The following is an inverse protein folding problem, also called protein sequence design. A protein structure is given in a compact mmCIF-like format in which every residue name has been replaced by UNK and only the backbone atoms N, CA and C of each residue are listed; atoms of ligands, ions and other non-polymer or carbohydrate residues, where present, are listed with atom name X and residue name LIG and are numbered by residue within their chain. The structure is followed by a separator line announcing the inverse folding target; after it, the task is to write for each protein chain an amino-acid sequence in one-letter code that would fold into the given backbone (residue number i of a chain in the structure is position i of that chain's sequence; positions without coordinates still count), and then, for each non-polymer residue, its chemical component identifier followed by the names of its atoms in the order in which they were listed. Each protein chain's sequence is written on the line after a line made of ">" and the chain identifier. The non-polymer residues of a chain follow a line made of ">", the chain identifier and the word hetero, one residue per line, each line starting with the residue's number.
data_IF_887925436135
#
_entry.id   IF_887925436135
#
_cell.length_a   1.000
_cell.length_b   1.000
_cell.length_c   1.000
_cell.angle_alpha   90.00
_cell.angle_beta   90.00
_cell.angle_gamma   90.00
#
_symmetry.space_group_name_H-M   'P 1'
#
loop_
_entity.id
_entity.type
_entity.pdbx_description
1 polymer ?
#
# COMPACT_ATOMS: atom_id res chain seq x y z
N UNK A 1 12.47 13.87 12.01
CA UNK A 1 12.12 12.56 11.83
C UNK A 1 11.05 12.27 11.24
N UNK A 2 11.15 11.60 10.61
CA UNK A 2 10.09 11.04 9.59
C UNK A 2 8.86 10.71 10.46
N UNK A 3 7.70 11.13 9.74
CA UNK A 3 6.35 10.80 10.73
C UNK A 3 6.44 9.16 10.87
N UNK A 4 6.04 8.63 11.55
CA UNK A 4 5.54 7.36 11.24
C UNK A 4 4.16 6.92 10.43
N UNK A 5 3.53 5.71 9.99
CA UNK A 5 2.11 5.50 9.34
C UNK A 5 1.26 6.26 10.78
N UNK A 6 1.00 5.66 11.60
CA UNK A 6 0.23 5.89 13.07
C UNK A 6 0.11 7.90 13.04
N UNK A 7 1.38 8.55 12.69
CA UNK A 7 1.07 9.51 12.70
C UNK A 7 0.81 10.51 11.51
N UNK A 8 1.47 10.00 10.35
CA UNK A 8 0.90 10.47 9.34
C UNK A 8 -0.63 10.59 9.03
N UNK A 9 -0.65 9.18 9.37
CA UNK A 9 -2.63 9.11 9.30
C UNK A 9 -3.50 10.06 10.25
N UNK A 10 -3.22 9.86 11.30
CA UNK A 10 -3.63 11.15 12.59
C UNK A 10 -3.43 12.65 12.01
N UNK A 11 -2.37 12.71 11.70
CA UNK A 11 -2.49 14.30 10.62
C UNK A 11 -3.02 14.40 9.21
N UNK A 12 -3.29 13.73 8.47
CA UNK A 12 -4.12 13.73 7.29
C UNK A 12 -5.62 13.87 7.72
N UNK A 13 -5.89 12.69 8.44
CA UNK A 13 -7.50 12.19 8.90
C UNK A 13 -7.66 13.74 9.91
N UNK A 14 -6.86 15.04 10.41
CA UNK A 14 -7.21 16.01 11.25
C UNK A 14 -7.26 16.88 10.08
N UNK A 15 -6.24 17.27 8.75
CA UNK A 15 -5.96 17.96 8.04
C UNK A 15 -7.18 17.78 6.77
N UNK A 16 -7.96 16.87 6.49
CA UNK A 16 -9.21 16.75 5.58
C UNK A 16 -11.03 16.30 6.27
N UNK A 17 -10.83 15.93 7.45
CA UNK A 17 -12.00 15.83 8.10
C UNK A 17 -12.50 14.26 7.66
N UNK A 18 -11.74 13.19 7.13
CA UNK A 18 -11.96 12.48 6.56
C UNK A 18 -11.29 11.05 6.93
N UNK A 19 -12.17 10.53 7.33
CA UNK A 19 -11.31 8.63 7.68
C UNK A 19 -11.40 7.84 6.56
N UNK A 20 -11.95 8.10 5.40
CA UNK A 20 -11.98 7.70 4.33
C UNK A 20 -10.60 6.65 3.92
N UNK A 21 -10.49 5.21 4.05
CA UNK A 21 -9.71 4.78 3.13
C UNK A 21 -9.89 4.05 1.81
N UNK A 22 -9.27 4.65 0.66
CA UNK A 22 -9.48 3.87 -0.65
C UNK A 22 -9.14 3.07 -0.63
N UNK A 23 -9.61 2.29 -0.68
CA UNK A 23 -9.05 0.91 -1.79
C UNK A 23 -8.79 0.98 -2.84
N UNK A 24 -7.73 0.42 -3.49
CA UNK A 24 -7.49 0.38 -5.16
C UNK A 24 -7.58 -0.89 -5.87
N UNK A 25 -8.32 -1.48 -5.93
CA UNK A 25 -8.72 -2.83 -6.73
C UNK A 25 -8.87 -3.07 -7.95
N UNK A 26 -8.50 -2.52 -8.58
CA UNK A 26 -8.78 -2.05 -10.37
C UNK A 26 -8.92 -3.76 -10.93
N UNK A 27 -10.08 -3.90 -11.54
CA UNK A 27 -10.47 -5.16 -12.50
C UNK A 27 -10.48 -4.60 -13.63
N UNK A 28 -8.78 -4.86 -14.49
CA UNK A 28 -9.07 -5.02 -15.64
C UNK A 28 -10.12 -5.13 -16.75
N UNK A 29 -10.74 -6.09 -16.58
CA UNK A 29 -11.67 -6.30 -17.08
C UNK A 29 -13.12 -5.65 -17.54
N UNK A 30 -12.97 -3.99 -16.47
CA UNK A 30 -14.12 -3.40 -16.37
C UNK A 30 -13.46 -2.10 -16.51
N UNK A 31 -12.28 -1.88 -17.10
CA UNK A 31 -11.52 -0.48 -17.35
C UNK A 31 -11.59 -0.53 -18.86
N UNK A 32 -12.59 0.59 -19.38
CA UNK A 32 -12.40 1.28 -20.65
C UNK A 32 -11.12 2.10 -20.44
N UNK A 33 -10.26 1.40 -21.73
CA UNK A 33 -9.09 2.67 -21.70
C UNK A 33 -7.71 2.01 -20.82
N UNK A 34 -6.46 2.46 -20.91
CA UNK A 34 -5.24 2.45 -20.17
C UNK A 34 -5.20 1.98 -18.41
N UNK A 35 -4.77 1.09 -17.91
CA UNK A 35 -5.03 0.61 -16.94
C UNK A 35 -4.43 1.79 -15.76
N UNK A 36 -3.03 1.80 -16.53
CA UNK A 36 -2.30 2.79 -15.89
C UNK A 36 -2.84 4.08 -15.22
N UNK A 37 -3.60 4.84 -16.06
CA UNK A 37 -4.17 5.95 -16.50
C UNK A 37 -5.38 5.70 -15.55
N UNK A 38 -6.21 4.76 -15.37
CA UNK A 38 -7.52 4.56 -14.59
C UNK A 38 -6.92 4.51 -13.34
N UNK A 39 -5.98 3.87 -12.84
CA UNK A 39 -5.66 3.74 -11.51
C UNK A 39 -4.44 5.31 -11.25
N UNK A 40 -4.34 5.67 -11.86
CA UNK A 40 -3.83 7.17 -11.60
C UNK A 40 -4.94 8.11 -10.85
N UNK A 41 -5.49 8.21 -12.47
CA UNK A 41 -6.94 9.29 -12.47
C UNK A 41 -7.64 9.03 -11.12
N UNK A 42 -7.75 7.54 -10.72
CA UNK A 42 -8.47 7.61 -9.65
C UNK A 42 -7.71 8.12 -8.23
N UNK A 43 -6.40 8.24 -8.19
CA UNK A 43 -5.87 9.06 -7.38
C UNK A 43 -6.38 10.75 -6.95
N UNK A 44 -5.83 10.91 -8.53
CA UNK A 44 -5.97 12.54 -8.63
C UNK A 44 -7.15 12.69 -8.30
N UNK A 45 -8.46 12.07 -8.52
CA UNK A 45 -9.56 12.61 -8.15
C UNK A 45 -9.59 12.79 -6.94
N UNK A 46 -9.49 11.44 -5.88
CA UNK A 46 -9.89 11.19 -4.40
C UNK A 46 -9.12 11.40 -3.32
N UNK A 47 -8.35 12.27 -3.65
CA UNK A 47 -6.58 12.50 -3.03
C UNK A 47 -7.13 13.53 -1.68
N UNK A 48 -8.07 14.26 -1.99
CA UNK A 48 -8.67 15.83 -1.36
C UNK A 48 -9.79 15.05 -0.24
N UNK A 49 -9.88 13.77 -0.72
CA UNK A 49 -11.25 13.38 0.32
C UNK A 49 -10.46 11.82 1.03
N UNK A 50 -9.53 11.52 0.70
CA UNK A 50 -8.66 10.07 1.06
C UNK A 50 -8.13 10.36 2.37
N UNK A 51 -8.32 10.06 3.74
CA UNK A 51 -7.08 9.50 4.93
C UNK A 51 -6.23 8.60 4.54
N UNK A 52 -6.08 7.46 3.52
CA UNK A 52 -4.88 6.96 3.34
C UNK A 52 -5.33 5.99 1.68
N UNK A 53 -4.64 5.60 1.30
CA UNK A 53 -4.74 4.67 0.47
C UNK A 53 -4.77 3.35 0.49
N UNK A 54 -4.76 2.13 0.03
CA UNK A 54 -4.99 0.89 0.48
C UNK A 54 -4.72 -0.21 -1.18
N UNK A 55 -4.29 0.19 -1.85
CA UNK A 55 -3.76 -0.52 -2.95
C UNK A 55 -3.33 -2.51 -2.52
N UNK A 56 -4.70 -3.00 -3.04
CA UNK A 56 -4.75 -4.83 -3.26
C UNK A 56 -3.59 -5.03 -4.60
N UNK A 57 -2.43 -5.93 -3.85
CA UNK A 57 -1.56 -6.69 -4.29
C UNK A 57 -2.21 -7.59 -5.70
N UNK A 58 -2.52 -7.87 -5.06
CA UNK A 58 -3.39 -9.23 -6.42
C UNK A 58 -3.97 -9.01 -7.29
N UNK A 59 -4.70 -7.56 -7.73
CA UNK A 59 -5.07 -6.94 -9.11
C UNK A 59 -4.02 -7.16 -9.62
N UNK A 60 -3.10 -6.04 -9.39
CA UNK A 60 -1.18 -5.74 -9.97
C UNK A 60 -0.59 -6.75 -10.38
N UNK A 61 -0.47 -7.55 -9.33
CA UNK A 61 0.09 -9.55 -10.00
C UNK A 61 -0.66 -9.99 -10.56
N UNK A 62 -1.82 -10.25 -10.90
CA UNK A 62 -2.40 -10.96 -11.81
C UNK A 62 -2.24 -10.16 -13.37
N UNK A 63 -1.78 -8.88 -13.90
CA UNK A 63 -0.77 -8.51 -14.16
C UNK A 63 0.74 -8.77 -14.96
N UNK A 64 0.95 -9.37 -13.93
CA UNK A 64 2.58 -9.59 -14.18
C UNK A 64 3.45 -9.12 -13.46
N UNK A 65 4.51 -8.27 -14.27
CA UNK A 65 5.41 -7.77 -13.68
C UNK A 65 5.22 -6.66 -14.45
N UNK A 66 4.66 -6.30 -15.37
CA UNK A 66 3.95 -4.79 -15.96
C UNK A 66 3.18 -4.13 -14.77
N UNK A 67 2.37 -4.87 -13.98
CA UNK A 67 1.02 -4.46 -13.29
C UNK A 67 1.87 -4.41 -11.85
N UNK A 68 2.99 -5.33 -11.58
CA UNK A 68 3.26 -4.85 -10.84
C UNK A 68 4.72 -3.54 -10.39
N UNK A 69 5.41 -3.40 -11.59
CA UNK A 69 5.84 -1.92 -11.59
C UNK A 69 4.70 -0.51 -11.34
N UNK A 70 3.28 -0.97 -12.26
CA UNK A 70 2.62 0.06 -12.15
C UNK A 70 2.12 0.65 -10.50
N UNK A 71 2.64 -0.96 -9.77
CA UNK A 71 1.71 -0.40 -8.03
C UNK A 71 2.88 0.16 -8.15
N UNK A 72 4.20 -0.04 -8.22
CA UNK A 72 5.17 0.57 -7.57
C UNK A 72 5.20 1.68 -7.84
N UNK A 73 4.88 2.38 -8.97
CA UNK A 73 5.16 3.82 -9.21
C UNK A 73 3.41 4.25 -8.39
N UNK A 74 2.33 3.85 -8.97
CA UNK A 74 1.56 4.65 -8.27
C UNK A 74 1.50 5.15 -7.07
N UNK A 75 2.43 4.03 -6.29
CA UNK A 75 2.43 4.20 -4.62
C UNK A 75 3.32 5.37 -4.39
N UNK A 76 4.46 5.43 -5.21
CA UNK A 76 5.88 6.25 -5.07
C UNK A 76 4.84 7.90 -5.46
N UNK A 77 4.17 7.76 -6.64
CA UNK A 77 3.15 8.93 -6.86
C UNK A 77 1.85 9.66 -5.60
N UNK A 78 2.10 8.63 -4.85
CA UNK A 78 1.21 9.16 -3.36
C UNK A 78 1.03 10.47 -3.27
N UNK A 79 1.13 11.60 -2.91
CA UNK A 79 2.14 11.90 -1.76
C UNK A 79 2.48 12.25 -0.73
N UNK A 80 3.56 12.18 -0.01
CA UNK A 80 4.12 11.84 1.23
C UNK A 80 3.22 12.20 2.43
N UNK A 81 2.57 13.48 2.38
CA UNK A 81 1.70 13.58 3.62
C UNK A 81 0.14 12.24 3.51
N UNK A 82 0.06 11.87 2.54
CA UNK A 82 -1.73 10.69 2.55
C UNK A 82 -0.43 9.40 2.21
N UNK A 83 -1.21 8.78 3.80
CA UNK A 83 -0.45 6.99 3.78
C UNK A 83 -0.78 5.91 2.80
N UNK A 84 -0.24 5.09 3.22
CA UNK A 84 -0.20 3.64 2.11
C UNK A 84 -0.19 2.54 2.35
N UNK A 85 -1.19 2.12 2.77
CA UNK A 85 -1.22 0.53 3.18
C UNK A 85 -1.41 -0.18 2.05
N UNK A 86 -0.03 -1.15 1.91
CA UNK A 86 -0.05 -2.45 0.90
C UNK A 86 -0.71 -3.49 1.65
N UNK A 87 -1.95 -3.76 0.54
CA UNK A 87 -2.69 -4.96 1.44
C UNK A 87 -2.54 -6.12 -0.06
N UNK A 88 -1.05 -7.02 0.61
CA UNK A 88 -1.01 -8.10 0.46
C UNK A 88 -0.97 -9.55 1.17
N UNK A 89 -1.27 -9.12 2.34
CA UNK A 89 -1.91 -9.98 3.19
C UNK A 89 -0.56 -11.51 3.46
N UNK A 90 1.06 -10.88 3.66
CA UNK A 90 1.91 -12.03 3.40
C UNK A 90 1.97 -12.30 4.78
N UNK A 91 2.20 -14.14 4.53
CA UNK A 91 2.44 -14.73 5.84
C UNK A 91 2.88 -16.09 5.67
N UNK A 92 4.38 -16.07 5.82
CA UNK A 92 5.31 -17.06 5.81
C UNK A 92 6.16 -17.17 7.46
N UNK A 93 7.04 -18.38 6.85
CA UNK A 93 8.07 -18.41 8.19
C UNK A 93 9.14 -17.20 7.90
N UNK A 94 9.52 -16.89 9.39
CA UNK A 94 10.24 -15.70 9.78
C UNK A 94 11.26 -15.45 8.60
N UNK A 95 12.32 -16.60 8.24
CA UNK A 95 13.50 -16.25 7.19
C UNK A 95 12.64 -15.73 5.95
N UNK A 96 11.64 -15.87 5.39
CA UNK A 96 11.12 -15.71 4.12
C UNK A 96 10.40 -14.83 4.46
N UNK A 97 9.46 -14.33 5.52
CA UNK A 97 8.48 -13.22 6.02
C UNK A 97 9.77 -11.95 5.92
N UNK A 98 11.13 -11.68 6.53
CA UNK A 98 11.89 -10.74 6.22
C UNK A 98 11.91 -10.43 4.88
N UNK A 99 12.27 -11.17 4.08
CA UNK A 99 12.22 -10.95 2.31
C UNK A 99 10.86 -10.08 1.82
N UNK A 100 9.80 -10.38 2.28
CA UNK A 100 8.63 -9.71 2.05
C UNK A 100 8.80 -8.24 2.82
N UNK A 101 9.16 -8.19 4.19
CA UNK A 101 9.05 -6.95 4.78
C UNK A 101 10.54 -6.17 3.98
N UNK A 102 11.33 -6.76 3.60
CA UNK A 102 12.70 -5.89 2.63
C UNK A 102 12.27 -5.55 1.75
N UNK A 103 11.07 -6.28 0.89
CA UNK A 103 10.78 -6.15 -0.31
C UNK A 103 9.54 -4.72 -0.29
N UNK A 104 8.94 -5.09 0.35
CA UNK A 104 7.97 -3.89 0.90
C UNK A 104 8.64 -2.35 1.71
N UNK A 105 9.40 -2.39 2.62
CA UNK A 105 9.45 -1.32 3.23
C UNK A 105 11.05 -0.37 2.56
N UNK A 106 11.89 -2.10 2.17
CA UNK A 106 13.38 -0.77 1.44
C UNK A 106 12.93 -0.81 0.14
N UNK A 107 12.36 -1.17 -0.63
CA UNK A 107 12.30 -0.82 -2.37
C UNK A 107 11.15 -0.41 -2.99
N UNK A 108 9.90 -0.71 -2.07
CA UNK A 108 9.02 -0.33 -2.27
C UNK A 108 8.27 1.35 -1.83
N UNK A 109 9.15 2.51 -2.42
CA UNK A 109 9.01 4.18 -1.90
C UNK A 109 7.48 4.25 -1.60
N UNK A 110 7.36 4.90 -0.47
CA UNK A 110 5.98 5.19 0.08
C UNK A 110 4.92 4.46 0.27
N UNK A 111 5.28 3.17 0.80
CA UNK A 111 4.04 2.13 1.58
C UNK A 111 4.71 2.32 3.11
N UNK A 112 3.73 3.37 3.66
CA UNK A 112 3.66 3.26 5.18
C UNK A 112 3.57 2.14 5.97
N UNK A 113 2.26 1.38 5.32
CA UNK A 113 2.35 -0.24 6.26
C UNK A 113 1.64 -0.97 5.36
N UNK A 114 1.75 -2.82 5.93
CA UNK A 114 1.30 -3.35 5.39
C UNK A 114 0.17 -4.64 6.15
N UNK A 115 -0.67 -4.98 5.00
CA UNK A 115 -1.28 -6.65 5.49
C UNK A 115 -0.75 -7.47 5.94
N UNK A 116 -0.65 -8.38 6.64
CA UNK A 116 -0.29 -9.60 7.25
C UNK A 116 -1.22 -10.54 7.43
N UNK A 117 -0.96 -11.77 7.12
CA UNK A 117 -1.70 -13.16 7.71
C UNK A 117 -1.04 -13.72 9.06
N UNK A 118 -1.32 -13.42 9.78
CA UNK A 118 -0.83 -14.08 11.05
C UNK A 118 -0.91 -15.56 11.59
N UNK A 119 -1.59 -16.45 10.88
CA UNK A 119 -1.83 -17.64 10.82
C UNK A 119 -1.06 -18.80 11.55
N UNK A 120 0.27 -18.30 10.70
CA UNK A 120 1.61 -19.48 11.41
C UNK A 120 2.29 -19.01 12.84
N UNK A 121 1.93 -17.64 13.35
CA UNK A 121 2.50 -17.72 14.55
C UNK A 121 2.87 -16.14 14.80
N UNK A 122 3.19 -15.61 15.88
CA UNK A 122 4.28 -14.88 15.67
C UNK A 122 5.42 -14.43 15.33
N UNK A 123 6.51 -15.32 14.68
CA UNK A 123 7.26 -15.31 13.92
C UNK A 123 6.99 -14.84 12.40
N UNK A 124 5.28 -15.06 12.00
CA UNK A 124 5.35 -14.77 10.88
C UNK A 124 5.13 -12.62 10.95
N UNK A 125 4.52 -12.54 11.58
CA UNK A 125 4.69 -11.10 12.17
C UNK A 125 5.91 -10.30 12.38
N UNK A 126 6.99 -10.44 13.47
CA UNK A 126 7.74 -10.43 14.03
C UNK A 126 8.89 -9.54 13.19
N UNK A 127 8.78 -10.16 11.94
CA UNK A 127 10.17 -9.65 10.67
C UNK A 127 9.44 -8.05 10.09
N UNK A 128 8.11 -8.06 10.43
CA UNK A 128 7.15 -6.63 9.58
C UNK A 128 7.43 -6.02 10.71
N UNK A 129 7.31 -5.64 12.03
CA UNK A 129 7.30 -5.18 13.27
C UNK A 129 9.14 -4.49 13.29
N UNK A 130 10.01 -5.05 12.49
CA UNK A 130 11.67 -4.38 12.98
C UNK A 130 11.40 -3.41 12.33
N UNK A 131 10.37 -2.63 10.81
CA UNK A 131 10.35 -1.67 10.81
C UNK A 131 9.87 -0.72 11.57
N UNK A 132 9.75 0.51 11.41
CA UNK A 132 9.12 1.45 12.21
C UNK A 132 7.61 2.27 11.50
N UNK A 133 6.81 2.18 12.26
CA UNK A 133 5.51 2.31 11.87
C UNK A 133 4.74 3.60 12.69
#
# INVERSE_FOLDING_TARGET
>A
MDMVYSEKLSARIDEIGSNLCVGIDPRPDLIDGDFETFVRDLVDQTIPYAACYKPNAAYFEALGSKGYAIMEKLIADVPENVPVILDAKRGDIGATQSYYAKAYFEFMEGVDAVTISPYMGFDSVEPMLKYPG
#
